data_IF_510524199568
#
_entry.id   IF_510524199568
#
_cell.length_a   1.000
_cell.length_b   1.000
_cell.length_c   1.000
_cell.angle_alpha   90.00
_cell.angle_beta   90.00
_cell.angle_gamma   90.00
#
_symmetry.space_group_name_H-M   'P 1'
#
loop_
_entity.id
_entity.type
_entity.pdbx_description
1 polymer ?
#
# COMPACT_ATOMS: atom_id res chain seq x y z
N UNK A 1 -28.33 -1.18 0.65
CA UNK A 1 -27.82 -2.35 0.65
C UNK A 1 -26.46 -2.52 0.04
N UNK A 2 -25.80 -3.78 0.52
CA UNK A 2 -24.32 -4.47 -0.22
C UNK A 2 -24.54 -5.08 -1.23
N UNK A 3 -26.08 -5.17 -1.46
CA UNK A 3 -26.54 -6.23 -2.53
C UNK A 3 -26.23 -6.06 -3.64
N UNK A 4 -26.06 -4.93 -4.29
CA UNK A 4 -26.16 -4.33 -5.34
C UNK A 4 -24.47 -4.34 -6.00
N UNK A 5 -23.66 -4.51 -5.06
CA UNK A 5 -22.13 -3.95 -5.39
C UNK A 5 -21.30 -5.79 -6.08
N UNK A 6 -20.83 -5.26 -7.34
CA UNK A 6 -20.01 -6.24 -7.55
C UNK A 6 -18.86 -5.90 -7.21
N UNK A 7 -17.69 -7.13 -7.61
CA UNK A 7 -16.30 -6.86 -7.18
C UNK A 7 -15.59 -7.99 -8.84
N UNK A 8 -14.78 -7.38 -9.69
CA UNK A 8 -14.27 -7.97 -10.73
C UNK A 8 -12.85 -7.53 -11.50
N UNK A 9 -11.93 -8.09 -11.35
CA UNK A 9 -10.85 -7.86 -12.07
C UNK A 9 -10.69 -7.16 -12.99
N UNK A 10 -9.92 -5.76 -13.15
CA UNK A 10 -10.15 -4.93 -14.04
C UNK A 10 -8.16 -4.37 -14.55
N UNK A 11 -7.95 -3.91 -15.69
CA UNK A 11 -6.31 -3.35 -15.85
C UNK A 11 -6.13 -2.21 -15.28
N UNK A 12 -4.59 -2.80 -14.87
CA UNK A 12 -4.19 -1.66 -14.03
C UNK A 12 -3.87 -0.45 -15.06
N UNK A 13 -4.50 -0.08 -15.92
CA UNK A 13 -4.45 1.47 -16.94
C UNK A 13 -5.83 2.09 -16.62
N UNK A 14 -6.91 0.99 -15.98
CA UNK A 14 -7.99 1.38 -15.00
C UNK A 14 -7.86 2.36 -13.99
N UNK A 15 -6.91 1.86 -13.27
CA UNK A 15 -6.49 2.17 -11.77
C UNK A 15 -5.92 3.11 -12.04
N UNK A 16 -4.91 3.63 -12.88
CA UNK A 16 -3.67 4.91 -12.88
C UNK A 16 -4.61 6.23 -12.51
N UNK A 17 -5.92 7.34 -12.83
CA UNK A 17 -6.86 8.23 -12.69
C UNK A 17 -6.43 7.98 -10.85
N UNK A 18 -7.58 7.15 -10.38
CA UNK A 18 -7.67 6.62 -9.26
C UNK A 18 -6.28 6.89 -8.14
N UNK A 19 -5.62 6.83 -8.64
CA UNK A 19 -4.13 6.48 -7.89
C UNK A 19 -3.55 7.85 -8.24
N UNK A 20 -3.49 8.61 -9.09
CA UNK A 20 -3.17 9.75 -9.28
C UNK A 20 -3.86 11.22 -8.65
N UNK A 21 -5.13 10.68 -8.32
CA UNK A 21 -6.10 12.01 -8.68
C UNK A 21 -7.19 11.74 -6.87
N UNK A 22 -7.11 10.64 -6.94
CA UNK A 22 -8.41 10.16 -5.84
C UNK A 22 -7.26 9.56 -4.20
N UNK A 23 -6.86 8.77 -4.64
CA UNK A 23 -5.90 8.19 -3.33
C UNK A 23 -4.78 9.35 -3.08
N UNK A 24 -4.59 9.47 -1.57
CA UNK A 24 -4.20 10.53 -0.86
C UNK A 24 -2.78 10.84 -1.53
N UNK A 25 -2.16 9.35 -1.67
CA UNK A 25 -0.78 9.49 -1.75
C UNK A 25 -0.19 10.02 -3.33
N UNK A 26 -1.27 10.38 -4.17
CA UNK A 26 -1.00 11.02 -5.65
C UNK A 26 -0.14 9.99 -6.50
N UNK A 27 0.18 8.90 -6.27
CA UNK A 27 1.46 8.11 -6.79
C UNK A 27 1.24 6.28 -7.29
N UNK A 28 1.43 5.83 -8.31
CA UNK A 28 1.22 4.68 -8.56
C UNK A 28 1.97 3.50 -8.03
N UNK A 29 1.54 2.54 -7.58
CA UNK A 29 2.58 1.42 -7.31
C UNK A 29 2.59 0.51 -8.04
N UNK A 30 3.49 -0.50 -7.63
CA UNK A 30 3.66 -1.75 -8.65
C UNK A 30 2.31 -2.32 -8.18
N UNK A 31 1.35 -2.92 -9.60
CA UNK A 31 0.40 -3.65 -9.12
C UNK A 31 0.37 -5.43 -10.64
N UNK A 32 0.60 -5.77 -9.48
CA UNK A 32 -0.04 -7.33 -10.05
C UNK A 32 -1.34 -7.80 -10.28
N UNK A 33 -2.41 -7.44 -9.38
CA UNK A 33 -3.42 -7.57 -9.13
C UNK A 33 -4.47 -6.35 -8.84
N UNK A 34 -5.61 -6.11 -10.14
CA UNK A 34 -6.47 -5.00 -9.57
C UNK A 34 -7.69 -5.48 -9.62
N UNK A 35 -8.98 -4.64 -8.98
CA UNK A 35 -9.84 -4.85 -8.77
C UNK A 35 -10.66 -3.83 -8.67
N UNK A 36 -11.89 -3.53 -9.55
CA UNK A 36 -12.70 -2.72 -9.46
C UNK A 36 -14.07 -3.37 -8.71
N UNK A 37 -14.68 -2.32 -7.64
CA UNK A 37 -15.84 -2.39 -7.21
C UNK A 37 -16.90 -1.88 -8.38
N UNK A 38 -17.75 -2.56 -8.32
CA UNK A 38 -19.26 -1.49 -9.30
C UNK A 38 -20.19 -1.74 -8.53
N UNK A 39 -21.10 -0.49 -8.70
CA UNK A 39 -22.37 -0.35 -8.15
C UNK A 39 -23.30 -0.79 -9.62
N UNK A 40 -23.90 -1.39 -9.71
CA UNK A 40 -24.24 -1.83 -11.03
C UNK A 40 -23.41 -1.81 -12.42
N UNK A 41 -22.98 -0.88 -13.10
CA UNK A 41 -22.13 -0.84 -14.39
C UNK A 41 -21.45 0.56 -13.87
N UNK A 42 -21.42 0.88 -13.08
CA UNK A 42 -20.56 2.67 -12.65
C UNK A 42 -19.33 1.80 -11.96
N UNK A 43 -18.33 1.82 -12.10
CA UNK A 43 -17.19 1.97 -11.04
C UNK A 43 -16.74 3.20 -9.88
N UNK A 44 -17.11 2.23 -8.65
CA UNK A 44 -17.14 3.03 -7.83
C UNK A 44 -15.78 3.05 -6.59
N UNK A 45 -15.12 2.35 -6.88
CA UNK A 45 -13.86 1.77 -6.15
C UNK A 45 -12.90 1.23 -6.92
N UNK A 46 -11.48 1.42 -6.13
CA UNK A 46 -10.30 0.32 -6.90
C UNK A 46 -9.88 -0.51 -5.67
N UNK A 47 -9.21 -0.98 -5.72
CA UNK A 47 -8.26 -2.08 -5.07
C UNK A 47 -7.02 -2.87 -5.76
N UNK A 48 -6.16 -2.43 -5.19
CA UNK A 48 -4.66 -2.79 -6.10
C UNK A 48 -3.37 -3.44 -4.98
N UNK A 49 -2.93 -4.94 -5.60
CA UNK A 49 -2.26 -5.46 -4.48
C UNK A 49 -0.95 -5.29 -5.49
N UNK A 50 0.16 -5.41 -5.14
CA UNK A 50 1.24 -5.66 -5.87
C UNK A 50 2.63 -6.33 -4.57
N UNK A 51 3.84 -6.28 -5.89
CA UNK A 51 5.11 -6.66 -4.86
C UNK A 51 5.34 -5.84 -3.89
N UNK A 52 5.64 -6.04 -2.68
CA UNK A 52 5.66 -5.34 -1.17
C UNK A 52 6.89 -4.59 -1.27
N UNK A 53 6.97 -3.26 -0.82
CA UNK A 53 7.85 -2.16 -1.13
C UNK A 53 9.32 -2.33 0.41
N UNK A 54 8.36 -3.07 0.99
CA UNK A 54 9.48 -3.40 1.82
C UNK A 54 10.34 -4.75 1.67
N UNK A 55 11.63 -4.72 1.08
CA UNK A 55 12.28 -6.11 0.71
C UNK A 55 12.81 -6.71 1.97
N UNK A 56 13.29 -5.84 2.66
CA UNK A 56 13.70 -6.92 4.19
C UNK A 56 12.44 -7.14 5.14
N UNK A 57 11.41 -7.06 4.72
CA UNK A 57 10.11 -7.64 5.19
C UNK A 57 9.78 -9.17 4.85
N UNK A 58 9.82 -9.01 3.57
CA UNK A 58 9.50 -9.91 2.82
C UNK A 58 11.12 -11.25 3.00
N UNK A 59 12.17 -10.43 3.33
CA UNK A 59 13.49 -11.44 3.27
C UNK A 59 13.65 -12.18 4.67
N UNK A 60 13.42 -11.60 5.54
CA UNK A 60 12.93 -11.47 7.37
C UNK A 60 11.86 -12.04 7.49
N UNK A 61 11.09 -12.27 7.04
CA UNK A 61 9.53 -12.98 7.02
C UNK A 61 9.46 -14.52 6.69
N UNK A 62 8.90 -14.94 7.69
CA UNK A 62 9.22 -16.76 7.81
C UNK A 62 10.09 -17.29 6.99
N UNK A 63 11.23 -16.41 7.75
CA UNK A 63 13.17 -17.20 7.34
C UNK A 63 13.25 -17.29 5.71
N UNK A 64 12.48 -15.91 4.78
CA UNK A 64 12.76 -16.23 4.04
C UNK A 64 12.15 -16.90 2.55
N UNK A 65 11.13 -18.15 3.08
CA UNK A 65 9.74 -18.77 2.67
C UNK A 65 9.37 -18.05 1.95
N UNK A 66 8.53 -18.74 1.06
CA UNK A 66 7.47 -17.91 0.66
C UNK A 66 7.32 -16.57 -0.32
N UNK A 67 8.43 -15.97 -0.39
CA UNK A 67 8.85 -14.81 -1.16
C UNK A 67 7.80 -14.61 -2.43
N UNK A 68 7.67 -15.46 -3.30
CA UNK A 68 6.94 -15.04 -4.39
C UNK A 68 5.09 -15.06 -4.08
N UNK A 69 5.01 -15.83 -2.68
CA UNK A 69 3.67 -15.41 -2.34
C UNK A 69 2.75 -14.15 -1.37
N UNK A 70 4.18 -13.32 -1.41
CA UNK A 70 4.13 -12.48 -0.86
C UNK A 70 3.24 -11.05 -1.57
N UNK A 71 2.49 -10.57 -1.16
CA UNK A 71 1.60 -9.18 -2.03
C UNK A 71 1.03 -8.23 -0.98
N UNK A 72 1.69 -7.14 -1.16
CA UNK A 72 1.12 -5.84 -0.83
C UNK A 72 -0.38 -5.27 -1.15
N UNK A 73 -1.65 -5.19 -0.08
CA UNK A 73 -2.25 -4.13 -0.47
C UNK A 73 -2.18 -2.92 -0.61
N UNK A 74 -1.99 -2.64 -1.71
CA UNK A 74 -1.16 -1.12 -1.51
C UNK A 74 -1.77 -0.26 -1.68
N UNK A 75 -3.21 0.17 -2.56
CA UNK A 75 -4.11 0.86 -2.53
C UNK A 75 -5.16 0.69 -2.55
N UNK A 76 -6.30 0.90 -1.92
CA UNK A 76 -7.68 0.93 -1.86
C UNK A 76 -8.12 2.28 -1.87
N UNK A 77 -9.26 2.43 -2.58
CA UNK A 77 -10.00 4.02 -3.08
C UNK A 77 -11.47 3.26 -3.56
N UNK A 78 -12.46 4.46 -3.16
CA UNK A 78 -13.71 4.20 -2.85
C UNK A 78 -14.26 5.42 -3.61
N UNK A 79 -15.15 5.95 -4.24
CA UNK A 79 -16.24 7.41 -4.32
C UNK A 79 -16.02 7.36 -2.93
N UNK A 80 -16.44 8.48 -2.15
CA UNK A 80 -17.09 9.42 -1.21
C UNK A 80 -18.64 8.44 -0.75
N UNK A 81 -19.23 8.82 0.40
CA UNK A 81 -20.92 8.42 0.82
C UNK A 81 -21.12 7.26 0.45
N UNK A 82 -20.50 5.96 0.15
CA UNK A 82 -20.86 5.25 0.02
C UNK A 82 -21.33 4.39 1.55
N UNK A 83 -22.11 3.52 1.92
CA UNK A 83 -23.21 2.75 2.48
C UNK A 83 -21.85 1.71 3.28
N UNK A 84 -21.92 2.40 4.22
CA UNK A 84 -21.59 1.50 5.27
C UNK A 84 -21.19 0.01 5.53
N UNK A 85 -19.36 -0.41 5.77
CA UNK A 85 -19.23 -1.66 5.29
C UNK A 85 -18.61 -2.16 4.32
N UNK A 86 -18.83 -1.00 3.31
CA UNK A 86 -19.13 -1.45 1.55
C UNK A 86 -16.89 -1.41 1.32
N UNK A 87 -16.37 -1.08 2.09
CA UNK A 87 -14.97 -1.09 2.12
C UNK A 87 -14.28 -2.97 2.59
N UNK A 88 -14.71 -3.19 3.94
CA UNK A 88 -14.90 -4.21 4.51
C UNK A 88 -15.17 -5.67 3.37
N UNK A 89 -16.15 -4.79 2.81
CA UNK A 89 -17.09 -6.03 1.68
C UNK A 89 -16.15 -6.73 0.88
N UNK A 90 -15.54 -5.26 0.14
CA UNK A 90 -14.34 -4.75 -1.34
C UNK A 90 -13.42 -5.78 -0.84
N UNK A 91 -12.70 -5.33 -0.07
CA UNK A 91 -11.25 -6.14 0.71
C UNK A 91 -11.55 -7.69 0.95
N UNK A 92 -12.59 -8.07 1.36
CA UNK A 92 -13.11 -8.89 1.82
C UNK A 92 -12.96 -9.80 0.79
N UNK A 93 -13.70 -9.49 -0.57
CA UNK A 93 -13.95 -10.24 -1.96
C UNK A 93 -13.08 -10.14 -2.84
N UNK A 94 -11.75 -9.07 -2.90
CA UNK A 94 -11.05 -9.10 -3.76
C UNK A 94 -9.78 -9.81 -3.02
N UNK A 95 -9.88 -10.72 -1.79
CA UNK A 95 -8.97 -11.50 -1.35
C UNK A 95 -9.06 -12.91 -1.42
N UNK A 96 -10.58 -13.39 -1.77
CA UNK A 96 -11.04 -14.27 -2.18
C UNK A 96 -10.96 -14.39 -4.04
N UNK A 97 -10.32 -13.68 -4.76
CA UNK A 97 -10.13 -13.29 -6.10
C UNK A 97 -8.53 -13.55 -6.14
N UNK A 98 -8.08 -13.73 -5.14
CA UNK A 98 -6.05 -13.58 -5.37
C UNK A 98 -5.76 -15.41 -5.04
N UNK A 99 -4.74 -14.89 -5.66
CA UNK A 99 -3.87 -16.44 -5.94
C UNK A 99 -3.66 -17.24 -4.48
N UNK A 100 -4.10 -18.38 -4.46
CA UNK A 100 -4.05 -19.40 -3.52
C UNK A 100 -2.57 -20.68 -3.25
N UNK A 101 -1.84 -20.40 -2.58
CA UNK A 101 -1.63 -19.88 -1.81
C UNK A 101 -1.20 -17.74 -1.59
N UNK A 102 -1.53 -17.07 -0.37
CA UNK A 102 -1.03 -15.74 -0.72
C UNK A 102 -1.16 -15.21 0.76
N UNK A 103 0.23 -14.63 0.89
CA UNK A 103 0.84 -13.68 1.99
C UNK A 103 0.18 -12.52 1.73
N UNK A 104 -0.70 -11.48 2.55
CA UNK A 104 -0.77 -10.25 2.17
C UNK A 104 -0.83 -9.76 2.96
N UNK A 105 0.26 -8.44 2.87
CA UNK A 105 0.80 -7.40 4.36
C UNK A 105 -0.39 -6.30 3.75
N UNK A 106 -0.29 -5.17 4.62
CA UNK A 106 -0.88 -4.08 4.41
C UNK A 106 -0.92 -3.16 5.45
N UNK A 107 -0.92 -1.59 5.04
CA UNK A 107 -0.20 -0.90 6.26
C UNK A 107 -1.37 0.41 6.50
N UNK A 108 -1.88 0.77 7.57
CA UNK A 108 -2.38 1.70 8.00
C UNK A 108 -1.54 2.76 8.26
N UNK A 109 -1.80 4.34 8.28
CA UNK A 109 -0.95 5.53 8.22
C UNK A 109 -1.24 5.95 9.31
N UNK A 110 -0.60 6.52 10.16
CA UNK A 110 -0.84 6.86 11.71
C UNK A 110 -0.65 8.43 11.00
N UNK A 111 -0.05 9.04 10.36
CA UNK A 111 -0.01 10.30 10.42
C UNK A 111 -1.44 10.78 9.37
N UNK A 112 -2.47 9.95 9.47
CA UNK A 112 -4.27 10.14 8.49
C UNK A 112 -4.61 9.73 9.50
N UNK A 113 -4.68 9.41 10.69
CA UNK A 113 -5.41 8.64 11.69
C UNK A 113 -5.87 7.23 11.32
N UNK A 114 -5.00 6.68 10.29
CA UNK A 114 -5.54 5.27 10.28
C UNK A 114 -5.52 4.76 10.93
N UNK A 115 -6.38 3.79 11.33
CA UNK A 115 -6.29 2.04 12.57
C UNK A 115 -6.20 1.15 12.06
N UNK A 116 -6.51 0.79 10.63
CA UNK A 116 -6.22 -0.11 10.01
C UNK A 116 -8.21 -0.83 10.67
N UNK A 117 -8.94 -0.05 10.98
CA UNK A 117 -10.17 -0.66 11.09
C UNK A 117 -11.00 -1.71 9.81
N UNK A 118 -10.73 -1.61 8.59
CA UNK A 118 -11.04 -2.38 7.40
C UNK A 118 -10.25 -3.70 7.74
N UNK A 119 -8.90 -3.31 7.82
CA UNK A 119 -8.04 -4.68 7.89
C UNK A 119 -8.86 -5.41 9.40
N UNK A 120 -9.11 -5.24 10.42
CA UNK A 120 -9.47 -5.96 11.59
C UNK A 120 -11.03 -6.38 10.80
N UNK A 121 -11.86 -5.62 10.34
CA UNK A 121 -13.15 -6.00 10.37
C UNK A 121 -13.05 -7.26 8.72
N UNK A 122 -12.13 -7.40 8.39
CA UNK A 122 -11.97 -8.14 7.17
C UNK A 122 -10.56 -9.35 8.09
N UNK A 123 -10.56 -9.34 9.16
CA UNK A 123 -9.63 -11.18 9.88
C UNK A 123 -8.28 -10.35 9.93
N UNK A 124 -7.81 -9.76 9.47
CA UNK A 124 -6.24 -9.64 9.14
C UNK A 124 -5.19 -9.30 10.55
N UNK A 125 -4.50 -10.11 10.78
CA UNK A 125 -3.64 -10.02 11.88
C UNK A 125 -3.23 -8.72 12.23
N UNK A 126 -2.77 -8.00 13.04
CA UNK A 126 -2.62 -7.08 13.41
C UNK A 126 -0.92 -7.04 13.97
N UNK A 127 0.05 -6.95 13.67
CA UNK A 127 1.58 -7.21 13.50
C UNK A 127 2.37 -5.98 14.32
N UNK A 128 1.81 -5.20 14.96
CA UNK A 128 2.63 -3.44 15.52
C UNK A 128 2.91 -2.64 14.84
N UNK A 129 3.40 -1.79 15.14
CA UNK A 129 4.04 -0.58 14.10
C UNK A 129 5.17 -1.02 13.29
N UNK A 130 5.20 -0.60 12.22
CA UNK A 130 6.70 -0.64 11.19
C UNK A 130 7.92 -0.06 11.97
N UNK A 131 8.90 -0.28 11.58
CA UNK A 131 9.90 -0.08 11.94
C UNK A 131 10.35 1.79 12.30
N UNK A 132 10.84 2.45 12.86
CA UNK A 132 11.09 3.77 12.87
C UNK A 132 12.12 4.03 11.59
N UNK A 133 12.01 5.10 11.11
CA UNK A 133 13.26 5.40 10.27
C UNK A 133 12.56 7.01 9.90
N UNK A 134 13.86 7.29 9.71
CA UNK A 134 13.99 8.77 9.15
C UNK A 134 13.85 9.35 7.03
N UNK A 135 12.79 9.91 6.99
CA UNK A 135 12.91 10.44 5.31
C UNK A 135 14.12 11.62 5.04
N UNK A 136 14.52 12.27 4.16
CA UNK A 136 14.95 13.43 3.62
C UNK A 136 14.10 14.67 3.06
N UNK A 137 13.87 15.30 3.82
CA UNK A 137 13.33 16.47 3.77
C UNK A 137 13.62 17.67 2.93
N UNK A 138 13.11 18.85 2.11
CA UNK A 138 13.96 20.12 2.00
C UNK A 138 13.54 21.26 2.20
N UNK A 139 13.72 22.03 2.99
CA UNK A 139 12.91 23.28 3.06
C UNK A 139 12.36 24.04 2.10
N UNK A 140 11.32 24.72 2.19
CA UNK A 140 10.24 24.98 1.51
C UNK A 140 9.62 23.99 0.24
N UNK A 141 10.20 22.42 0.32
CA UNK A 141 9.48 21.56 -0.51
C UNK A 141 9.04 20.53 0.29
N UNK A 142 8.50 20.46 1.12
CA UNK A 142 8.23 19.51 2.42
C UNK A 142 7.06 18.67 1.95
N UNK A 143 6.37 19.10 0.24
CA UNK A 143 5.27 18.30 0.35
C UNK A 143 5.76 17.35 -0.63
N UNK A 144 6.92 17.41 -1.22
CA UNK A 144 7.40 16.36 -1.96
C UNK A 144 7.86 14.96 -0.82
N UNK A 145 7.41 14.02 -1.84
CA UNK A 145 7.86 12.35 -1.06
C UNK A 145 9.21 12.32 -0.74
N UNK A 146 9.85 11.64 -0.11
CA UNK A 146 11.06 10.95 0.08
C UNK A 146 11.37 10.47 -1.04
N UNK A 147 11.30 9.63 -1.73
CA UNK A 147 11.39 8.76 -2.66
C UNK A 147 11.48 9.91 -3.79
N UNK A 148 10.50 10.84 -4.67
CA UNK A 148 10.71 11.70 -5.48
C UNK A 148 12.20 12.48 -5.45
N UNK A 149 12.60 13.04 -4.08
CA UNK A 149 14.00 13.54 -4.03
C UNK A 149 15.01 12.63 -4.60
N UNK A 150 14.95 11.23 -4.04
CA UNK A 150 15.83 10.36 -3.93
C UNK A 150 15.84 10.02 -5.16
N UNK A 151 14.89 10.37 -6.27
CA UNK A 151 14.94 9.93 -7.46
C UNK A 151 14.99 11.33 -8.39
N UNK A 152 15.28 12.52 -7.78
CA UNK A 152 15.87 13.63 -8.58
C UNK A 152 17.40 13.86 -8.35
N UNK A 153 17.55 13.06 -7.25
CA UNK A 153 19.53 12.15 -7.27
C UNK A 153 19.36 11.39 -8.49
N UNK A 154 19.28 10.94 -9.41
CA UNK A 154 19.27 10.27 -10.49
C UNK A 154 19.74 8.66 -9.75
N UNK A 155 20.10 7.89 -10.86
CA UNK A 155 20.69 6.19 -10.70
C UNK A 155 21.96 6.47 -9.73
N UNK A 156 21.70 5.36 -9.22
CA UNK A 156 22.73 4.80 -8.03
C UNK A 156 22.46 4.47 -6.96
N UNK A 157 23.57 4.11 -5.62
CA UNK A 157 23.37 3.67 -4.44
C UNK A 157 22.83 4.63 -3.74
N UNK A 158 22.14 4.65 -2.33
CA UNK A 158 21.45 5.18 -1.56
C UNK A 158 22.37 5.99 -0.75
N UNK A 159 23.99 5.74 -0.59
CA UNK A 159 24.93 6.92 -0.15
C UNK A 159 25.44 7.94 -0.97
N UNK A 160 25.23 7.53 -2.84
CA UNK A 160 26.23 8.60 -3.95
C UNK A 160 24.54 9.51 -3.95
N UNK A 161 23.48 8.74 -3.58
CA UNK A 161 22.16 9.97 -3.98
C UNK A 161 22.09 10.86 -2.96
N UNK A 162 22.39 10.62 -1.49
CA UNK A 162 22.48 11.30 -0.71
C UNK A 162 23.21 12.49 -0.26
N UNK A 163 24.71 12.53 -1.21
CA UNK A 163 25.89 13.29 -1.17
C UNK A 163 25.86 14.11 -2.34
N UNK A 164 24.68 13.71 -3.85
CA UNK A 164 23.85 14.21 -4.99
C UNK A 164 23.13 15.14 -4.15
N UNK A 165 21.84 14.78 -3.18
CA UNK A 165 21.20 15.86 -2.35
C UNK A 165 21.88 17.08 -1.52
N UNK A 166 22.46 16.84 -0.87
CA UNK A 166 23.47 17.19 -0.06
C UNK A 166 24.22 19.07 -0.81
N UNK A 167 25.19 17.79 -2.23
CA UNK A 167 25.40 19.18 -3.16
C UNK A 167 24.51 20.12 -3.91
N UNK A 168 22.66 19.23 -3.92
CA UNK A 168 21.86 20.34 -4.34
C UNK A 168 21.47 21.67 -3.42
N UNK A 169 21.02 20.73 -2.40
CA UNK A 169 19.79 21.57 -1.26
C UNK A 169 20.93 21.96 -0.16
N UNK A 170 22.20 21.53 0.29
CA UNK A 170 23.18 22.08 1.26
C UNK A 170 22.37 21.85 2.51
N UNK A 171 22.51 22.74 3.29
CA UNK A 171 21.77 23.21 4.58
C UNK A 171 20.29 23.34 4.47
N UNK A 172 19.72 22.98 3.77
CA UNK A 172 17.89 22.83 3.56
C UNK A 172 17.82 21.28 3.42
N UNK A 173 18.80 20.69 3.22
CA UNK A 173 18.39 19.24 3.15
C UNK A 173 18.52 19.13 4.64
N UNK A 174 16.90 18.15 5.45
CA UNK A 174 17.51 17.61 6.71
C UNK A 174 16.72 16.21 6.60
N UNK A 175 16.95 15.74 8.09
CA UNK A 175 16.28 14.36 8.65
C UNK A 175 14.92 14.66 9.10
N UNK A 176 13.31 13.91 8.42
CA UNK A 176 12.38 13.68 9.83
C UNK A 176 12.19 12.42 9.68
N UNK A 177 12.10 12.23 11.29
CA UNK A 177 10.83 11.22 11.26
C UNK A 177 9.98 11.24 10.01
N UNK A 178 9.68 9.47 10.12
CA UNK A 178 8.85 8.77 9.35
C UNK A 178 7.47 8.70 9.98
N UNK A 179 6.31 8.80 9.96
CA UNK A 179 5.36 8.31 10.90
C UNK A 179 5.05 7.05 10.46
N UNK A 180 4.98 6.48 12.04
CA UNK A 180 5.03 4.81 11.92
C UNK A 180 3.54 4.32 10.97
N UNK A 181 3.36 3.11 10.47
CA UNK A 181 2.02 2.69 10.12
C UNK A 181 1.83 1.54 11.34
N UNK A 182 0.40 1.56 11.10
CA UNK A 182 0.40 0.06 11.59
C UNK A 182 0.20 -1.15 10.46
N UNK A 183 0.49 -2.29 10.56
CA UNK A 183 0.72 -3.35 9.84
C UNK A 183 0.19 -4.34 10.02
N UNK A 184 -0.52 -5.11 9.48
CA UNK A 184 -1.74 -6.36 9.33
C UNK A 184 -0.92 -7.38 8.24
N UNK A 185 -1.39 -8.32 8.48
CA UNK A 185 -1.33 -9.61 7.50
C UNK A 185 -2.22 -10.17 7.41
N UNK A 186 -2.51 -10.60 6.27
CA UNK A 186 -3.48 -11.68 5.81
C UNK A 186 -3.18 -12.82 5.29
N UNK A 187 -3.42 -14.29 5.83
CA UNK A 187 -2.79 -15.45 5.12
C UNK A 187 -4.18 -16.31 4.20
N UNK A 188 -3.61 -16.39 2.85
CA UNK A 188 -4.57 -16.97 1.99
C UNK A 188 -4.13 -18.47 2.02
N UNK A 189 -4.74 -19.47 2.18
CA UNK A 189 -4.33 -20.92 1.65
C UNK A 189 -5.34 -21.65 2.88
N UNK A 190 -4.91 -23.39 2.89
CA UNK A 190 -5.35 -23.94 3.37
C UNK A 190 -4.97 -24.26 4.62
N UNK A 191 -6.06 -24.54 5.66
CA UNK A 191 -5.12 -24.86 6.84
C UNK A 191 -3.87 -25.42 7.34
N UNK A 192 -3.73 -26.42 6.85
CA UNK A 192 -2.33 -27.12 6.96
C UNK A 192 -0.98 -26.34 6.26
N UNK A 193 -2.01 -25.07 5.43
CA UNK A 193 -0.58 -23.99 4.94
C UNK A 193 -0.83 -22.93 5.46
N UNK A 194 -1.69 -22.39 7.23
CA UNK A 194 -1.46 -21.38 7.50
C UNK A 194 -0.90 -21.43 8.52
N UNK A 195 0.04 -22.91 9.17
CA UNK A 195 0.68 -23.31 10.26
C UNK A 195 2.20 -23.05 10.00
#
# INVERSE_FOLDING_TARGET
MINNYSVKSIKNQECKEWFLHKHYAKRLPSVSHAFGLYDKNSLVGICSYGRPVAHTLIKHAFNGHYQEIFLELNRLVVDDNLPKNTLSFFVSATLKLLPNPSVVVSYADTSLGHHGYIYQACNFIYTGLSAKRTDYKVKGKEHLHSASLMDHAGRGVEKGKVNKLKAMYGDDLYLKDRPRKHRYFYFLGQKKQKK
#
